data_IF_594822432321
#
_entry.id   IF_594822432321
#
_cell.length_a   1.000
_cell.length_b   1.000
_cell.length_c   1.000
_cell.angle_alpha   90.00
_cell.angle_beta   90.00
_cell.angle_gamma   90.00
#
_symmetry.space_group_name_H-M   'P 1'
#
loop_
_entity.id
_entity.type
_entity.pdbx_description
1 polymer ?
#
# COMPACT_ATOMS: atom_id res chain seq x y z
N UNK A 1 -25.80 22.26 -27.84
CA UNK A 1 -24.59 22.64 -26.59
C UNK A 1 -24.29 21.36 -25.84
N UNK A 2 -22.80 20.96 -26.08
CA UNK A 2 -22.21 20.20 -25.81
C UNK A 2 -21.47 20.32 -24.47
N UNK A 3 -22.52 19.45 -22.98
CA UNK A 3 -22.32 19.60 -22.11
C UNK A 3 -20.56 18.93 -21.71
N UNK A 4 -19.54 19.58 -21.84
CA UNK A 4 -18.37 19.34 -21.12
C UNK A 4 -18.29 18.74 -20.07
N UNK A 5 -17.95 17.31 -19.90
CA UNK A 5 -17.78 16.43 -18.24
C UNK A 5 -16.90 17.48 -17.28
N UNK A 6 -17.26 17.53 -15.99
CA UNK A 6 -16.64 17.72 -15.52
C UNK A 6 -14.84 16.97 -15.34
N UNK A 7 -13.67 18.08 -15.55
CA UNK A 7 -12.49 17.50 -15.18
C UNK A 7 -12.38 16.78 -14.00
N UNK A 8 -12.32 15.66 -13.72
CA UNK A 8 -11.48 14.69 -12.49
C UNK A 8 -10.24 15.70 -11.43
N UNK A 9 -10.91 16.52 -10.60
CA UNK A 9 -10.17 17.11 -10.17
C UNK A 9 -9.70 16.91 -8.61
N UNK A 10 -9.55 15.15 -8.78
CA UNK A 10 -8.71 14.39 -7.42
C UNK A 10 -7.53 13.86 -7.94
N UNK A 11 -6.71 14.87 -8.64
CA UNK A 11 -5.12 15.15 -8.43
C UNK A 11 -4.96 16.23 -6.96
N UNK A 12 -4.88 15.67 -5.87
CA UNK A 12 -3.91 16.28 -4.81
C UNK A 12 -3.06 15.77 -5.06
N UNK A 13 -2.24 17.28 -5.46
CA UNK A 13 -0.50 16.76 -5.28
C UNK A 13 -0.44 16.98 -3.81
N UNK A 14 -1.04 17.27 -2.64
CA UNK A 14 -0.84 17.84 -1.53
C UNK A 14 -0.87 16.59 -0.22
N UNK A 15 -1.84 15.73 -0.71
CA UNK A 15 -2.33 14.37 0.22
C UNK A 15 -2.03 12.76 -0.26
N UNK A 16 -0.75 12.37 0.24
CA UNK A 16 -0.69 10.82 0.58
C UNK A 16 -1.70 10.12 1.04
N UNK A 17 -2.61 9.38 0.10
CA UNK A 17 -4.01 8.80 0.07
C UNK A 17 -3.57 7.58 1.13
N UNK A 18 -4.35 6.76 1.84
CA UNK A 18 -4.09 5.65 1.71
C UNK A 18 -5.52 5.15 1.80
N UNK A 19 -5.60 4.56 1.00
CA UNK A 19 -6.69 3.10 0.16
C UNK A 19 -6.96 1.89 1.10
N UNK A 20 -7.75 1.46 1.02
CA UNK A 20 -8.37 -0.19 1.73
C UNK A 20 -9.14 -0.76 0.80
N UNK A 21 -9.01 -1.52 0.52
CA UNK A 21 -9.63 -2.48 -0.06
C UNK A 21 -9.45 -4.26 -0.09
N UNK A 22 -10.25 -5.05 -0.58
CA UNK A 22 -9.64 -6.62 -0.39
C UNK A 22 -9.59 -6.73 -1.78
N UNK A 23 -8.24 -7.52 -2.16
CA UNK A 23 -7.63 -8.49 -3.38
C UNK A 23 -8.20 -9.86 -3.20
N UNK A 24 -8.47 -10.69 -4.35
CA UNK A 24 -8.20 -11.85 -4.14
C UNK A 24 -7.26 -12.39 -4.15
N UNK A 25 -5.74 -11.80 -4.73
CA UNK A 25 -4.63 -12.01 -4.34
C UNK A 25 -4.03 -12.21 -2.94
N UNK A 26 -4.13 -10.70 -2.83
CA UNK A 26 -3.40 -10.21 -1.47
C UNK A 26 -4.70 -10.83 0.18
N UNK A 27 -5.60 -10.63 -0.22
CA UNK A 27 -6.64 -10.59 1.19
C UNK A 27 -6.85 -8.85 1.37
N UNK A 28 -6.75 -8.49 2.24
CA UNK A 28 -6.91 -6.99 2.35
C UNK A 28 -5.19 -6.38 2.72
N UNK A 29 -5.51 -5.54 2.31
CA UNK A 29 -4.31 -4.55 0.98
C UNK A 29 -5.18 -2.95 1.75
N UNK A 30 -4.01 -2.18 2.61
CA UNK A 30 -3.29 -0.91 2.50
C UNK A 30 -2.29 -0.70 1.56
N UNK A 31 -2.73 0.88 0.61
CA UNK A 31 -2.35 1.19 -0.51
C UNK A 31 -1.98 2.74 -0.03
N UNK A 32 -0.56 3.06 0.68
CA UNK A 32 0.04 4.65 0.00
C UNK A 32 -0.06 5.16 -1.33
N UNK A 33 -0.79 6.40 -1.73
CA UNK A 33 -0.89 6.58 -2.90
C UNK A 33 0.16 7.51 -3.52
N UNK A 34 0.80 8.09 -2.50
CA UNK A 34 1.96 9.17 -2.61
C UNK A 34 1.55 10.05 -3.34
N UNK A 35 0.49 10.42 -4.00
CA UNK A 35 0.13 11.69 -4.60
C UNK A 35 -0.53 11.00 -6.03
N UNK A 36 -0.16 9.69 -5.91
CA UNK A 36 -1.44 9.18 -7.46
C UNK A 36 -2.51 8.88 -7.66
N UNK A 37 -3.35 9.13 -8.80
CA UNK A 37 -4.40 9.15 -9.41
C UNK A 37 -5.04 8.06 -8.49
N UNK A 38 -6.68 7.85 -7.96
CA UNK A 38 -7.52 7.12 -7.47
C UNK A 38 -8.44 7.71 -8.43
N UNK A 39 -9.41 6.81 -9.05
CA UNK A 39 -10.82 6.87 -9.24
C UNK A 39 -11.63 7.23 -8.04
N UNK A 40 -12.56 8.42 -8.16
CA UNK A 40 -13.74 8.41 -7.20
C UNK A 40 -14.51 7.44 -7.02
N UNK A 41 -14.74 6.58 -7.56
CA UNK A 41 -15.38 5.04 -7.10
C UNK A 41 -15.15 4.12 -6.06
N UNK A 42 -13.79 4.45 -6.14
CA UNK A 42 -12.52 3.43 -5.49
C UNK A 42 -12.88 4.48 -3.78
N UNK A 43 -12.10 5.52 -4.20
CA UNK A 43 -11.93 6.51 -3.07
C UNK A 43 -13.34 6.49 -2.16
N UNK A 44 -14.41 6.72 -3.02
CA UNK A 44 -15.91 6.89 -2.56
C UNK A 44 -16.30 5.12 -1.86
N UNK A 45 -15.52 4.23 -2.21
CA UNK A 45 -16.32 2.84 -1.80
C UNK A 45 -16.70 2.73 -0.62
N UNK A 46 -17.93 2.39 0.11
CA UNK A 46 -18.24 2.22 1.69
C UNK A 46 -17.78 1.65 2.45
N UNK A 47 -16.87 0.31 1.74
CA UNK A 47 -16.31 -0.51 2.76
C UNK A 47 -14.64 0.26 2.76
N UNK A 48 -14.00 0.87 2.36
CA UNK A 48 -13.13 1.70 2.33
C UNK A 48 -13.20 2.86 3.10
N UNK A 49 -14.44 3.17 3.44
CA UNK A 49 -14.75 4.29 4.26
C UNK A 49 -15.01 3.92 5.45
N UNK A 50 -15.57 3.08 5.14
CA UNK A 50 -15.80 2.11 6.50
C UNK A 50 -14.41 1.52 7.67
N UNK A 51 -13.43 0.88 6.93
CA UNK A 51 -12.67 0.57 7.04
C UNK A 51 -11.79 1.55 7.72
N UNK A 52 -11.56 2.82 6.73
CA UNK A 52 -10.56 3.55 7.43
C UNK A 52 -11.32 4.27 8.73
N UNK A 53 -12.45 4.28 9.02
CA UNK A 53 -13.27 4.85 9.75
C UNK A 53 -12.48 3.74 11.46
N UNK A 54 -12.56 2.45 11.18
CA UNK A 54 -12.97 1.61 12.31
C UNK A 54 -10.98 1.14 12.31
N UNK A 55 -10.22 1.58 11.72
CA UNK A 55 -9.23 1.99 11.68
C UNK A 55 -8.42 2.61 12.69
N UNK A 56 -9.11 3.96 12.42
CA UNK A 56 -8.66 5.20 12.89
C UNK A 56 -8.95 4.99 14.74
N UNK A 57 -10.22 4.23 14.97
CA UNK A 57 -10.95 3.50 16.02
C UNK A 57 -9.90 2.46 16.75
N UNK A 58 -9.38 1.89 16.23
CA UNK A 58 -8.67 0.96 16.65
C UNK A 58 -7.57 0.65 17.30
N UNK A 59 -7.35 -0.01 18.72
CA UNK A 59 -6.14 0.18 19.65
C UNK A 59 -4.62 -0.29 19.05
N UNK A 60 -3.57 -0.09 19.21
CA UNK A 60 -2.39 -0.74 18.75
C UNK A 60 -2.26 -2.02 19.32
N UNK A 61 -2.54 -2.82 19.77
CA UNK A 61 -2.97 -4.44 19.46
C UNK A 61 -3.31 -4.92 18.58
N UNK A 62 -1.60 -5.59 18.44
CA UNK A 62 -1.27 -6.29 17.20
C UNK A 62 -2.61 -7.34 16.91
N UNK A 63 -2.97 -8.23 16.03
CA UNK A 63 -3.93 -8.79 15.79
C UNK A 63 -2.83 -10.28 14.93
N UNK A 64 -1.62 -9.50 14.44
CA UNK A 64 -0.74 -10.51 13.58
C UNK A 64 0.46 -10.02 13.47
N UNK A 65 1.53 -11.02 13.56
CA UNK A 65 3.23 -11.09 13.72
C UNK A 65 2.96 -10.04 12.03
N UNK A 66 4.14 -9.29 11.90
CA UNK A 66 4.75 -8.81 10.38
C UNK A 66 5.77 -8.82 10.20
N UNK A 67 5.99 -8.38 9.05
CA UNK A 67 7.27 -8.67 8.14
C UNK A 67 7.30 -7.02 7.26
N UNK A 68 8.67 -6.69 7.50
CA UNK A 68 8.77 -5.47 6.15
C UNK A 68 10.05 -6.11 5.19
N UNK A 69 9.73 -5.51 4.24
CA UNK A 69 9.93 -5.80 2.94
C UNK A 69 11.32 -6.14 3.24
N UNK A 70 12.46 -7.41 2.95
CA UNK A 70 14.07 -7.35 3.03
C UNK A 70 15.04 -6.23 2.36
N UNK A 71 14.59 -6.26 1.07
CA UNK A 71 15.09 -5.12 0.20
C UNK A 71 14.45 -3.41 -0.08
N UNK A 72 13.62 -3.32 1.12
CA UNK A 72 13.07 -1.81 0.68
C UNK A 72 14.01 -0.99 0.78
N UNK A 73 15.32 -1.24 1.60
CA UNK A 73 16.38 0.30 1.64
C UNK A 73 16.88 -0.19 0.30
N UNK A 74 17.15 -0.99 -0.35
CA UNK A 74 17.19 -1.13 -2.16
C UNK A 74 16.43 -0.46 -3.00
N UNK A 75 15.08 -0.80 -2.43
CA UNK A 75 13.52 -0.46 -3.20
C UNK A 75 13.38 1.24 -3.48
N UNK A 76 14.15 1.97 -1.91
CA UNK A 76 14.02 3.58 -1.50
C UNK A 76 15.24 4.36 -1.99
N UNK A 77 16.20 3.20 -2.58
CA UNK A 77 17.34 3.95 -3.03
C UNK A 77 17.89 4.35 -2.08
N UNK A 78 17.71 4.18 -0.72
CA UNK A 78 18.64 4.88 0.47
C UNK A 78 20.42 4.66 0.67
N UNK A 79 21.06 3.96 0.11
CA UNK A 79 22.46 3.67 -0.24
C UNK A 79 22.76 4.71 -1.37
N UNK A 80 22.06 4.89 -1.93
CA UNK A 80 22.45 6.42 -2.83
C UNK A 80 22.54 8.03 -2.57
N UNK A 81 21.75 7.41 -1.26
CA UNK A 81 21.31 9.27 -0.28
C UNK A 81 22.98 9.45 0.09
N UNK A 82 23.92 9.49 -0.17
CA UNK A 82 25.20 9.78 0.86
C UNK A 82 24.83 11.62 0.48
N UNK A 83 24.93 12.54 -0.08
CA UNK A 83 24.75 13.58 -0.37
C UNK A 83 23.69 14.48 -0.06
N UNK A 84 21.95 14.05 0.55
CA UNK A 84 21.60 15.01 0.58
C UNK A 84 20.84 15.28 2.29
N UNK A 85 21.28 16.10 3.03
CA UNK A 85 20.71 16.60 3.83
C UNK A 85 19.40 16.72 4.57
N UNK A 86 18.33 15.51 4.33
CA UNK A 86 17.13 15.20 4.90
C UNK A 86 17.48 13.98 4.62
N UNK A 87 17.89 13.48 5.96
CA UNK A 87 17.60 12.39 7.03
C UNK A 87 16.68 11.57 7.07
N UNK A 88 16.32 10.92 6.01
CA UNK A 88 14.87 9.98 5.78
C UNK A 88 15.09 9.18 7.07
N UNK A 89 14.01 9.54 7.46
CA UNK A 89 13.24 8.63 9.04
C UNK A 89 12.96 7.21 8.66
N UNK A 90 13.53 6.22 8.36
CA UNK A 90 12.72 4.50 8.44
C UNK A 90 11.78 4.76 9.33
N UNK A 91 11.93 4.96 10.76
CA UNK A 91 11.20 3.99 11.51
C UNK A 91 9.63 5.21 11.26
N UNK A 92 9.92 6.54 11.06
CA UNK A 92 8.54 7.63 11.03
C UNK A 92 8.06 6.65 9.81
N UNK A 93 9.04 6.54 8.64
CA UNK A 93 8.10 6.20 6.97
C UNK A 93 7.56 4.49 7.69
N UNK A 94 8.08 3.61 8.34
CA UNK A 94 7.23 2.36 8.24
C UNK A 94 6.43 2.29 9.25
N UNK A 95 6.47 3.53 10.08
CA UNK A 95 5.47 3.56 11.37
C UNK A 95 3.69 2.82 10.79
N UNK A 96 3.21 3.40 9.87
CA UNK A 96 1.68 3.69 9.43
C UNK A 96 1.81 2.20 8.66
N UNK A 97 2.60 1.91 7.84
CA UNK A 97 2.62 0.20 7.41
C UNK A 97 2.41 -0.41 8.38
N UNK A 98 4.06 -0.71 8.72
CA UNK A 98 3.64 -1.70 10.64
C UNK A 98 2.15 -1.68 10.94
N UNK A 99 1.77 -0.33 11.35
CA UNK A 99 0.76 -0.40 12.32
C UNK A 99 -0.34 -1.52 10.92
N UNK A 100 -0.89 -1.21 10.05
CA UNK A 100 -1.56 -1.83 8.96
C UNK A 100 -1.45 -3.18 8.99
N UNK A 101 -0.10 -3.46 8.86
CA UNK A 101 0.57 -4.70 8.88
C UNK A 101 0.20 -5.68 9.78
N UNK A 102 0.11 -5.37 11.07
CA UNK A 102 -0.67 -5.52 12.78
C UNK A 102 -1.73 -6.08 12.30
N UNK A 103 -2.42 -5.11 11.46
CA UNK A 103 -3.88 -5.17 11.26
C UNK A 103 -4.61 -6.88 10.21
N UNK A 104 -3.37 -7.60 9.90
CA UNK A 104 -3.71 -8.37 8.65
C UNK A 104 -3.73 -7.80 7.37
N UNK A 105 -3.27 -6.26 7.19
CA UNK A 105 -3.02 -5.63 5.58
C UNK A 105 -1.89 -6.09 5.22
N UNK A 106 -1.89 -6.57 3.85
CA UNK A 106 -0.68 -6.45 2.96
C UNK A 106 -0.61 -4.83 2.67
N UNK A 107 0.44 -4.12 2.71
CA UNK A 107 1.22 -2.44 3.14
C UNK A 107 1.65 -1.82 2.14
N UNK A 108 1.57 -1.52 0.97
CA UNK A 108 2.24 -0.75 -0.54
C UNK A 108 2.17 0.32 -0.70
N UNK A 109 3.30 0.71 -1.03
CA UNK A 109 3.54 2.42 -1.56
C UNK A 109 4.14 2.50 -2.89
N UNK A 110 3.85 3.71 -3.14
CA UNK A 110 3.81 3.85 -4.98
C UNK A 110 5.19 4.24 -4.93
N UNK A 111 5.76 3.10 -6.29
CA UNK A 111 6.98 3.41 -6.95
C UNK A 111 7.49 4.50 -7.21
N UNK A 112 6.41 4.79 -8.19
CA UNK A 112 7.57 5.75 -9.01
C UNK A 112 6.21 7.25 -8.85
N UNK A 113 6.87 7.52 -7.71
CA UNK A 113 6.03 9.07 -7.15
C UNK A 113 5.80 9.88 -8.11
N UNK A 114 7.21 10.26 -9.11
CA UNK A 114 6.81 11.37 -10.57
C UNK A 114 5.78 11.30 -11.14
N UNK A 115 5.19 10.12 -11.36
CA UNK A 115 3.71 9.64 -12.48
C UNK A 115 2.72 9.00 -11.64
N UNK A 116 1.91 10.11 -11.22
CA UNK A 116 0.57 9.83 -11.10
C UNK A 116 -0.08 8.86 -11.91
N UNK A 117 -0.26 8.62 -13.19
CA UNK A 117 -0.70 7.58 -13.83
C UNK A 117 0.09 6.00 -13.38
N UNK A 118 1.06 6.12 -12.90
CA UNK A 118 1.74 4.48 -12.77
C UNK A 118 0.80 4.15 -11.68
N UNK A 119 0.86 2.68 -12.02
CA UNK A 119 -0.14 1.69 -10.91
C UNK A 119 1.07 1.00 -10.35
N UNK A 120 1.90 1.19 -10.80
CA UNK A 120 3.31 -0.02 -9.79
C UNK A 120 3.82 0.52 -8.30
N UNK A 121 3.10 -0.76 -6.97
CA UNK A 121 3.36 -0.40 -6.49
C UNK A 121 3.96 -1.52 -5.38
N UNK A 122 5.01 -0.93 -4.76
CA UNK A 122 5.97 -1.65 -3.41
C UNK A 122 5.23 -2.43 -2.62
N UNK A 123 5.55 -3.81 -1.64
CA UNK A 123 5.59 -4.05 -0.65
C UNK A 123 6.38 -3.14 0.28
N UNK A 124 5.39 -2.82 1.64
CA UNK A 124 6.55 -2.28 2.40
C UNK A 124 6.50 -3.24 3.52
N UNK A 125 5.39 -3.49 3.94
CA UNK A 125 4.89 -4.35 5.36
C UNK A 125 3.73 -5.65 4.77
N UNK A 126 4.00 -6.26 5.68
CA UNK A 126 3.05 -7.12 5.44
C UNK A 126 2.98 -8.37 6.80
N UNK A 127 1.57 -8.73 6.76
CA UNK A 127 0.92 -9.71 8.30
C UNK A 127 1.78 -11.24 7.73
N UNK A 128 1.94 -11.66 8.90
CA UNK A 128 2.43 -13.04 8.68
C UNK A 128 1.19 -14.27 9.09
N UNK A 129 0.88 -14.46 8.03
CA UNK A 129 -0.17 -15.68 8.42
C UNK A 129 0.11 -16.82 8.66
N UNK A 130 -0.65 -17.09 9.56
CA UNK A 130 -0.27 -18.48 10.22
C UNK A 130 -0.42 -19.78 9.35
N UNK A 131 -0.28 -20.77 9.44
CA UNK A 131 -0.33 -22.02 8.46
C UNK A 131 -1.67 -22.55 8.62
N UNK A 132 -2.01 -22.32 9.87
CA UNK A 132 -3.56 -22.92 10.41
C UNK A 132 -4.66 -22.74 9.55
N UNK A 133 -4.49 -21.66 8.50
CA UNK A 133 -5.18 -21.05 7.41
C UNK A 133 -5.00 -22.19 5.93
N UNK A 134 -5.28 -23.72 6.65
CA UNK A 134 -4.67 -24.00 5.15
C UNK A 134 -5.83 -24.15 4.00
N UNK A 135 -5.28 -23.35 3.27
CA UNK A 135 -5.49 -23.24 1.98
C UNK A 135 -4.93 -23.46 0.26
N UNK A 136 -5.09 -24.44 0.24
CA UNK A 136 -4.10 -24.94 -0.82
C UNK A 136 -3.45 -24.08 -1.80
N UNK A 137 -3.80 -22.55 -1.47
CA UNK A 137 -3.13 -21.53 -2.07
C UNK A 137 -1.80 -20.98 -1.39
N UNK A 138 -1.37 -21.26 0.05
CA UNK A 138 -0.32 -20.88 0.46
C UNK A 138 1.05 -20.56 -0.14
N UNK A 139 1.44 -21.69 -0.85
CA UNK A 139 2.81 -21.87 -1.75
C UNK A 139 3.07 -20.61 -2.38
N UNK A 140 1.67 -20.48 -3.69
CA UNK A 140 1.52 -19.82 -4.63
C UNK A 140 1.65 -18.35 -3.95
N UNK A 141 0.74 -17.89 -2.72
CA UNK A 141 0.65 -16.94 -2.16
C UNK A 141 2.49 -16.35 -1.32
N UNK A 142 2.93 -17.73 -0.76
CA UNK A 142 4.49 -17.01 -0.58
C UNK A 142 5.35 -16.75 -1.50
N UNK A 143 5.27 -17.65 -3.23
CA UNK A 143 5.74 -17.14 -4.21
C UNK A 143 5.44 -15.89 -4.78
N UNK A 144 4.09 -15.54 -4.72
CA UNK A 144 3.84 -14.06 -5.66
C UNK A 144 4.58 -13.38 -4.10
N UNK A 145 4.52 -12.95 -2.64
CA UNK A 145 5.15 -12.12 -2.15
C UNK A 145 6.60 -12.61 -2.05
N UNK A 146 7.13 -13.58 -2.50
CA UNK A 146 9.31 -13.07 -2.72
C UNK A 146 9.06 -12.80 -4.03
N UNK A 147 8.51 -12.52 -4.98
CA UNK A 147 8.21 -11.82 -6.39
C UNK A 147 8.24 -10.55 -6.01
N UNK A 148 7.13 -10.14 -4.94
CA UNK A 148 6.84 -8.56 -4.92
C UNK A 148 8.49 -7.83 -3.58
N UNK A 149 8.79 -8.58 -3.50
CA UNK A 149 9.89 -8.44 -2.51
C UNK A 149 10.76 -7.52 -3.71
N UNK A 150 11.19 -8.01 -4.82
CA UNK A 150 12.09 -7.70 -5.84
C UNK A 150 11.73 -6.60 -6.74
N UNK A 151 10.46 -6.81 -7.42
CA UNK A 151 9.42 -5.78 -8.42
C UNK A 151 8.47 -5.60 -7.73
N UNK A 152 8.20 -4.47 -8.33
CA UNK A 152 6.69 -3.65 -8.38
C UNK A 152 5.47 -4.60 -9.22
N UNK A 153 4.46 -4.28 -7.91
CA UNK A 153 3.15 -4.96 -8.35
C UNK A 153 2.28 -4.05 -8.83
N UNK A 154 1.99 -4.44 -10.33
CA UNK A 154 0.66 -3.64 -10.88
C UNK A 154 -0.59 -3.55 -10.46
N UNK A 155 -1.07 -2.24 -9.86
CA UNK A 155 -2.83 -2.67 -9.08
C UNK A 155 -3.32 -2.25 -9.96
N UNK A 156 -3.95 -2.91 -10.87
CA UNK A 156 -4.79 -3.07 -12.03
C UNK A 156 -6.41 -2.77 -11.57
N UNK A 157 -6.61 -2.56 -10.25
CA UNK A 157 -8.05 -2.32 -9.56
C UNK A 157 -7.88 -0.74 -9.74
N UNK A 158 -6.78 -0.27 -9.69
CA UNK A 158 -6.31 1.32 -10.00
C UNK A 158 -6.78 2.01 -11.08
N UNK A 159 -7.01 1.22 -12.32
CA UNK A 159 -7.07 1.81 -13.95
C UNK A 159 -8.43 1.66 -14.33
#
# INVERSE_FOLDING_TARGET
>A
MKKFSNMDNNASAAYDLDLFFTDPLWGKVHLATAGGHVRDEIFNDPQHVETKMNLRKSTCTADYDYLVNPNLDRILRLEDREFDFKKFDKDMYLRDFIFYAKKGYFSFDKTYINNPLDFHYHIVAYPVLSANSLNDHQLEKDEIIHKAFAEPVEMDILK
#
